data_IF_959117795611
#
_entry.id   IF_959117795611
#
_cell.length_a   1.000
_cell.length_b   1.000
_cell.length_c   1.000
_cell.angle_alpha   90.00
_cell.angle_beta   90.00
_cell.angle_gamma   90.00
#
_symmetry.space_group_name_H-M   'P 1'
#
loop_
_entity.id
_entity.type
_entity.pdbx_description
1 polymer ?
#
# COMPACT_ATOMS: atom_id res chain seq x y z
N UNK A 1 -12.41 -7.15 18.68
CA UNK A 1 -13.63 -7.58 18.35
C UNK A 1 -13.80 -6.47 16.98
N UNK A 2 -14.70 -7.44 16.44
CA UNK A 2 -15.17 -6.85 14.81
C UNK A 2 -15.94 -5.65 15.74
N UNK A 3 -16.16 -4.01 15.02
CA UNK A 3 -15.89 -2.95 15.32
C UNK A 3 -14.83 -2.02 15.68
N UNK A 4 -14.02 -2.36 16.63
CA UNK A 4 -13.14 -1.95 17.28
C UNK A 4 -12.07 -1.19 16.25
N UNK A 5 -11.84 -1.38 15.14
CA UNK A 5 -11.29 -0.89 13.87
C UNK A 5 -11.82 0.29 13.58
N UNK A 6 -13.04 0.05 13.52
CA UNK A 6 -13.79 1.08 12.28
C UNK A 6 -13.83 2.43 13.73
N UNK A 7 -13.68 1.80 14.88
CA UNK A 7 -14.13 3.16 15.78
C UNK A 7 -13.18 3.91 16.14
N UNK A 8 -12.08 3.10 15.82
CA UNK A 8 -10.07 3.79 15.73
C UNK A 8 -9.68 4.03 14.84
N UNK A 9 -10.36 3.87 13.69
CA UNK A 9 -9.95 4.27 12.41
C UNK A 9 -10.61 5.82 12.02
N UNK A 10 -11.80 6.18 12.78
CA UNK A 10 -12.52 7.23 12.92
C UNK A 10 -11.88 8.44 13.64
N UNK A 11 -11.39 7.87 14.85
CA UNK A 11 -11.02 9.04 15.78
C UNK A 11 -9.45 9.17 15.18
N UNK A 12 -8.49 8.46 14.50
CA UNK A 12 -7.43 8.86 13.90
C UNK A 12 -7.86 9.55 12.97
N UNK A 13 -8.70 9.60 11.80
CA UNK A 13 -9.22 10.18 10.78
C UNK A 13 -9.25 11.93 10.99
N UNK A 14 -10.35 12.17 12.17
CA UNK A 14 -10.58 13.31 12.88
C UNK A 14 -9.54 14.08 13.32
N UNK A 15 -8.51 13.22 13.87
CA UNK A 15 -7.01 13.62 14.25
C UNK A 15 -5.99 14.22 13.17
N UNK A 16 -5.89 13.13 12.20
CA UNK A 16 -5.61 13.71 11.13
C UNK A 16 -5.99 14.56 10.26
N UNK A 17 -7.00 14.63 9.99
CA UNK A 17 -8.18 15.67 8.90
C UNK A 17 -7.61 17.15 9.87
N UNK A 18 -7.78 17.19 11.45
CA UNK A 18 -7.65 18.49 11.76
C UNK A 18 -6.17 18.85 11.14
N UNK A 19 -5.21 17.80 12.02
CA UNK A 19 -3.65 18.17 11.52
C UNK A 19 -3.43 19.10 10.17
N UNK A 20 -4.13 18.25 9.61
CA UNK A 20 -3.59 18.08 8.09
C UNK A 20 -4.56 19.64 6.98
N UNK A 21 -5.30 20.35 7.84
CA UNK A 21 -6.33 21.25 7.71
C UNK A 21 -7.09 20.34 6.61
N UNK A 22 -7.98 19.39 6.13
CA UNK A 22 -8.19 18.49 5.39
C UNK A 22 -10.10 18.55 5.51
N UNK A 23 -10.98 18.98 4.52
CA UNK A 23 -12.63 18.89 4.42
C UNK A 23 -12.79 16.93 4.66
N UNK A 24 -12.76 16.53 5.62
CA UNK A 24 -12.99 15.28 5.34
C UNK A 24 -13.94 14.64 6.46
N UNK A 25 -15.02 14.52 6.08
CA UNK A 25 -16.31 14.10 7.07
C UNK A 25 -16.27 12.94 7.37
N UNK A 26 -15.61 11.55 7.02
CA UNK A 26 -15.59 10.32 6.94
C UNK A 26 -15.25 9.52 6.01
N UNK A 27 -15.69 7.70 6.35
CA UNK A 27 -15.79 7.23 5.41
C UNK A 27 -16.56 6.86 4.75
N UNK A 28 -16.15 6.20 3.35
CA UNK A 28 -17.93 5.54 2.72
C UNK A 28 -18.12 4.66 2.66
N UNK A 29 -19.31 3.89 2.68
CA UNK A 29 -19.75 2.41 2.98
C UNK A 29 -18.74 1.36 2.41
N UNK A 30 -18.19 1.32 1.37
CA UNK A 30 -16.99 0.21 0.66
C UNK A 30 -15.51 0.45 1.65
N UNK A 31 -15.16 1.65 1.95
CA UNK A 31 -14.28 1.77 2.76
C UNK A 31 -14.78 1.04 4.95
N UNK A 32 -15.90 1.14 5.12
CA UNK A 32 -16.13 0.74 6.20
C UNK A 32 -16.10 -0.55 6.48
N UNK A 33 -16.79 -1.15 5.05
CA UNK A 33 -16.70 -2.70 4.93
C UNK A 33 -15.24 -3.69 4.59
N UNK A 34 -14.33 -2.59 3.86
CA UNK A 34 -13.05 -3.04 3.85
C UNK A 34 -12.63 -3.17 5.11
N UNK A 35 -11.75 -1.74 5.95
CA UNK A 35 -12.14 -1.66 7.42
C UNK A 35 -12.40 -3.18 8.49
N UNK A 36 -13.27 -3.57 8.38
CA UNK A 36 -13.67 -4.60 8.98
C UNK A 36 -13.45 -5.79 8.79
N UNK A 37 -13.29 -6.14 7.32
CA UNK A 37 -13.24 -7.28 6.64
C UNK A 37 -11.71 -7.33 6.52
N UNK A 38 -10.48 -6.36 6.84
CA UNK A 38 -9.38 -6.92 7.31
C UNK A 38 -9.14 -6.81 8.99
N UNK A 39 -8.04 -8.03 8.57
CA UNK A 39 -7.41 -9.20 9.92
C UNK A 39 -6.59 -8.54 10.54
N UNK A 40 -5.59 -6.99 10.13
CA UNK A 40 -5.44 -5.80 10.96
C UNK A 40 -3.62 -6.55 11.17
N UNK A 41 -2.85 -7.40 10.77
CA UNK A 41 -1.65 -7.98 11.40
C UNK A 41 -0.71 -7.19 11.83
N UNK A 42 -0.71 -5.89 11.40
CA UNK A 42 0.30 -4.83 11.98
C UNK A 42 -0.57 -4.32 13.01
N UNK A 43 -1.65 -4.53 13.50
CA UNK A 43 -2.38 -3.96 14.62
C UNK A 43 -2.69 -2.41 14.15
N UNK A 44 -3.08 -1.89 15.64
CA UNK A 44 -3.36 -0.56 15.51
C UNK A 44 -2.74 0.76 14.78
N UNK A 45 -0.85 0.14 15.08
CA UNK A 45 0.21 1.38 14.05
C UNK A 45 -0.17 0.91 12.70
N UNK A 46 -0.84 -0.15 12.46
CA UNK A 46 -0.97 -0.46 10.59
C UNK A 46 -2.38 0.45 10.10
N UNK A 47 -3.77 0.33 10.87
CA UNK A 47 -4.25 0.74 11.01
C UNK A 47 -4.28 2.48 10.74
N UNK A 48 -3.67 3.09 11.80
CA UNK A 48 -3.27 4.28 12.09
C UNK A 48 -2.68 5.23 10.90
N UNK A 49 -1.09 4.45 10.20
CA UNK A 49 -0.46 4.95 8.98
C UNK A 49 -1.33 5.04 7.75
N UNK A 50 -2.45 3.92 7.91
CA UNK A 50 -3.32 3.51 6.88
C UNK A 50 -4.26 5.05 6.73
N UNK A 51 -4.71 5.26 7.47
CA UNK A 51 -6.33 5.88 7.72
C UNK A 51 -4.89 7.48 7.21
N UNK A 52 -3.69 7.76 7.85
CA UNK A 52 -2.73 8.94 7.80
C UNK A 52 -2.64 9.19 6.57
N UNK A 53 -2.63 8.09 5.69
CA UNK A 53 -2.11 8.13 4.35
C UNK A 53 -3.15 9.09 3.32
N UNK A 54 -4.26 7.49 3.45
CA UNK A 54 -5.58 8.20 3.04
C UNK A 54 -6.14 9.15 3.63
N UNK A 55 -6.00 10.06 4.61
CA UNK A 55 -6.06 11.37 4.96
C UNK A 55 -5.54 12.72 3.78
N UNK A 56 -4.12 12.10 3.36
CA UNK A 56 -3.50 12.95 2.74
C UNK A 56 -3.68 12.80 1.19
N UNK A 57 -4.04 12.03 0.75
CA UNK A 57 -4.32 11.12 -0.76
C UNK A 57 -5.62 11.36 -1.20
N UNK A 58 -6.94 11.07 -0.54
CA UNK A 58 -8.12 11.39 -0.87
C UNK A 58 -8.26 12.31 -1.51
N UNK A 59 -8.88 12.62 -2.82
CA UNK A 59 -9.37 14.52 -3.25
C UNK A 59 -10.91 14.68 -2.69
N UNK A 60 -11.87 13.88 -1.82
CA UNK A 60 -12.93 14.24 -1.54
C UNK A 60 -13.25 14.54 0.03
N UNK A 61 -14.53 14.34 0.29
CA UNK A 61 -15.09 15.06 1.58
C UNK A 61 -15.12 13.61 2.15
N UNK A 62 -14.70 12.44 1.94
CA UNK A 62 -15.19 10.65 2.05
C UNK A 62 -13.51 10.07 1.61
N UNK A 63 -13.44 9.36 2.62
CA UNK A 63 -12.68 8.27 2.17
C UNK A 63 -12.97 7.15 1.84
N UNK A 64 -12.38 6.65 0.75
CA UNK A 64 -13.15 5.49 0.07
C UNK A 64 -12.11 3.73 0.23
N UNK A 65 -12.86 2.93 -0.01
CA UNK A 65 -11.59 1.67 0.01
C UNK A 65 -10.41 1.40 -0.79
N UNK A 66 -10.18 2.52 -2.02
CA UNK A 66 -9.40 2.70 -2.53
C UNK A 66 -8.73 3.38 -2.26
N UNK A 67 -8.92 4.75 -1.40
CA UNK A 67 -8.07 5.80 -0.72
C UNK A 67 -7.46 4.61 -0.17
N UNK A 68 -7.71 4.01 0.78
CA UNK A 68 -7.38 2.75 2.00
C UNK A 68 -5.80 1.95 1.23
N UNK A 69 -6.35 1.65 0.16
CA UNK A 69 -5.40 0.61 -0.51
C UNK A 69 -6.33 -0.58 -0.29
N UNK A 70 -7.54 -0.83 0.72
CA UNK A 70 -8.22 -1.98 0.96
C UNK A 70 -9.26 -2.53 -0.47
N UNK A 71 -8.86 -2.59 -1.41
CA UNK A 71 -9.57 -3.31 -2.33
C UNK A 71 -9.69 -4.82 -2.46
N UNK A 72 -10.90 -5.33 -2.46
CA UNK A 72 -11.36 -6.77 -2.39
C UNK A 72 -10.14 -7.72 -3.80
N UNK A 73 -8.77 -8.19 -3.14
CA UNK A 73 -8.02 -8.85 -3.90
C UNK A 73 -6.67 -8.09 -4.01
N UNK A 74 -6.28 -6.73 -3.25
CA UNK A 74 -5.06 -6.29 -3.84
C UNK A 74 -3.92 -5.65 -2.72
N UNK A 75 -4.39 -6.57 -1.46
CA UNK A 75 -3.61 -6.52 0.08
C UNK A 75 -2.34 -6.77 -0.03
N UNK A 76 -1.49 -5.57 -1.22
CA UNK A 76 -0.11 -5.93 -0.91
C UNK A 76 0.10 -4.83 0.61
N UNK A 77 1.03 -6.05 1.34
CA UNK A 77 1.32 -5.54 2.54
C UNK A 77 2.14 -3.83 2.36
N UNK A 78 1.23 -3.44 3.36
CA UNK A 78 2.02 -1.77 3.25
C UNK A 78 3.47 -1.95 3.94
N UNK A 79 4.08 -1.55 3.25
CA UNK A 79 5.58 -1.53 4.16
C UNK A 79 5.80 -1.04 5.29
N UNK A 80 6.09 -1.33 6.44
CA UNK A 80 6.27 -0.97 8.10
C UNK A 80 7.68 -0.09 7.53
N UNK A 81 8.48 -0.41 7.33
CA UNK A 81 9.80 0.59 7.33
C UNK A 81 10.19 1.18 6.33
N UNK A 82 11.00 1.52 5.98
CA UNK A 82 11.88 2.06 4.65
C UNK A 82 13.04 0.67 3.78
N UNK A 83 12.74 0.02 4.57
CA UNK A 83 13.47 -1.16 4.25
C UNK A 83 12.80 -1.96 3.25
N UNK A 84 11.43 -2.58 3.78
CA UNK A 84 10.23 -3.00 3.33
C UNK A 84 9.69 -2.34 2.16
N UNK A 85 9.80 -0.62 2.12
CA UNK A 85 9.09 0.42 1.16
C UNK A 85 9.90 0.45 -0.19
N UNK A 86 11.53 -0.13 -0.01
CA UNK A 86 12.28 -0.19 -1.06
C UNK A 86 12.13 -1.48 -2.12
N UNK A 87 11.88 -2.62 -0.36
CA UNK A 87 12.18 -4.01 -1.37
C UNK A 87 10.68 -3.96 -1.96
N UNK A 88 9.80 -3.63 -1.58
CA UNK A 88 8.05 -3.87 -2.71
C UNK A 88 8.52 -2.70 -3.85
N UNK A 89 8.98 -1.61 -3.74
CA UNK A 89 9.64 -1.00 -5.09
C UNK A 89 10.20 -1.57 -6.09
N UNK A 90 11.26 -2.24 -5.45
CA UNK A 90 12.48 -2.91 -6.14
C UNK A 90 11.40 -4.11 -7.09
N UNK A 91 10.55 -4.95 -6.11
CA UNK A 91 9.81 -6.23 -6.72
C UNK A 91 8.70 -5.73 -7.48
N UNK A 92 8.34 -4.43 -7.46
CA UNK A 92 7.26 -3.62 -8.37
C UNK A 92 8.13 -3.25 -10.06
N UNK A 93 9.41 -2.50 -9.08
CA UNK A 93 9.91 -2.53 -10.49
C UNK A 93 10.11 -3.45 -11.81
N UNK A 94 10.92 -4.46 -10.82
CA UNK A 94 11.78 -5.84 -11.38
C UNK A 94 10.27 -6.51 -12.25
N UNK A 95 8.71 -6.52 -11.63
CA UNK A 95 7.90 -7.27 -11.93
C UNK A 95 7.60 -7.03 -13.41
N UNK A 96 6.99 -5.18 -13.87
CA UNK A 96 6.89 -4.32 -14.66
C UNK A 96 7.75 -4.67 -15.93
N UNK A 97 9.04 -4.43 -15.28
CA UNK A 97 9.96 -4.52 -15.91
C UNK A 97 9.93 -6.24 -17.59
N UNK A 98 9.43 -7.04 -16.56
CA UNK A 98 9.82 -8.45 -16.87
C UNK A 98 8.35 -8.99 -17.91
N UNK A 99 7.51 -8.21 -17.25
CA UNK A 99 6.05 -8.40 -18.19
C UNK A 99 6.29 -7.45 -19.66
N UNK A 100 7.21 -6.34 -19.46
CA UNK A 100 6.99 -6.09 -20.62
C UNK A 100 7.82 -5.94 -21.70
N UNK A 101 9.03 -6.92 -21.15
CA UNK A 101 10.17 -7.63 -22.13
C UNK A 101 9.32 -9.30 -22.33
N UNK A 102 8.42 -9.71 -22.22
CA UNK A 102 7.71 -10.74 -22.14
C UNK A 102 8.84 -12.02 -21.47
N UNK A 103 9.26 -11.42 -20.39
CA UNK A 103 10.21 -12.47 -19.29
C UNK A 103 11.79 -12.47 -19.66
N UNK A 104 12.55 -11.27 -20.64
CA UNK A 104 13.73 -11.71 -21.09
C UNK A 104 14.43 -11.07 -20.28
N UNK A 105 15.36 -11.36 -19.70
CA UNK A 105 15.98 -10.59 -18.40
C UNK A 105 17.14 -9.97 -18.77
N UNK A 106 17.58 -10.19 -19.99
CA UNK A 106 18.37 -9.10 -20.66
C UNK A 106 17.97 -7.73 -21.39
N UNK A 107 16.93 -8.00 -21.84
CA UNK A 107 15.94 -6.31 -22.46
C UNK A 107 15.13 -5.71 -21.14
N UNK A 108 14.52 -6.42 -19.78
CA UNK A 108 14.50 -6.17 -18.63
C UNK A 108 15.55 -5.29 -18.05
N UNK A 109 16.68 -6.00 -18.18
CA UNK A 109 17.85 -5.12 -17.23
C UNK A 109 18.14 -3.83 -18.17
N UNK A 110 18.06 -4.00 -18.76
CA UNK A 110 18.35 -2.70 -20.30
C UNK A 110 17.03 -1.87 -19.63
N UNK A 111 15.91 -2.17 -19.31
CA UNK A 111 15.30 -1.29 -19.59
C UNK A 111 15.04 -0.48 -18.14
N UNK A 112 15.40 -1.69 -16.38
CA UNK A 112 15.56 -1.07 -15.61
C UNK A 112 16.96 -0.19 -15.58
N UNK A 113 18.01 -0.09 -16.33
CA UNK A 113 19.39 1.10 -16.35
C UNK A 113 20.11 0.04 -15.18
N UNK A 114 20.08 -1.50 -15.00
CA UNK A 114 21.16 -2.38 -14.30
C UNK A 114 21.70 -3.46 -15.55
N UNK A 115 22.72 -3.70 -14.39
CA UNK A 115 23.69 -5.07 -15.43
C UNK A 115 22.68 -6.45 -15.06
N UNK A 116 22.50 -7.17 -16.28
CA UNK A 116 22.06 -8.83 -15.79
C UNK A 116 22.13 -9.50 -14.31
N UNK A 117 23.52 -9.14 -14.29
CA UNK A 117 24.00 -10.22 -13.21
C UNK A 117 23.70 -9.80 -11.25
N UNK A 118 23.38 -8.09 -11.36
CA UNK A 118 22.29 -7.50 -10.14
C UNK A 118 20.90 -7.65 -10.75
N UNK A 119 20.23 -7.90 -11.79
CA UNK A 119 18.84 -7.98 -12.09
C UNK A 119 18.37 -9.44 -11.42
N UNK A 120 19.88 -10.55 -11.72
CA UNK A 120 19.51 -12.17 -11.31
C UNK A 120 19.71 -11.92 -9.59
N UNK A 121 20.39 -10.92 -8.93
CA UNK A 121 20.84 -11.21 -7.58
C UNK A 121 18.94 -10.51 -6.77
N UNK A 122 19.33 -9.29 -7.34
CA UNK A 122 17.58 -8.73 -7.14
C UNK A 122 16.70 -9.60 -7.16
N UNK A 123 16.14 -10.38 -8.08
CA UNK A 123 14.97 -11.25 -8.70
C UNK A 123 15.10 -12.46 -7.51
N UNK A 124 16.42 -12.85 -7.39
CA UNK A 124 16.75 -14.19 -5.95
C UNK A 124 16.09 -13.21 -4.59
N UNK A 125 16.92 -12.17 -4.45
CA UNK A 125 16.15 -11.35 -3.14
C UNK A 125 14.68 -11.27 -3.21
N UNK A 126 14.08 -10.78 -4.27
CA UNK A 126 12.87 -10.89 -3.80
C UNK A 126 12.21 -12.01 -4.15
N UNK A 127 12.59 -12.95 -4.51
CA UNK A 127 11.79 -14.75 -4.45
C UNK A 127 11.11 -14.41 -6.01
N UNK A 128 11.29 -13.79 -7.15
CA UNK A 128 10.77 -13.54 -8.43
C UNK A 128 11.84 -14.87 -9.65
N UNK A 129 12.13 -16.11 -9.17
CA UNK A 129 12.93 -17.25 -9.73
C UNK A 129 11.71 -18.05 -10.32
#
# INVERSE_FOLDING_TARGET
RPGDAVLLAQAFLERNAQELNRNIRGFSSDALNALEAHTWPGNVRELENLVKRATIMADGTQITAADLGLEAGHADPQPLNLRQARENAERQAISRALAQTDHSVAQAAELLGITRPTLYDLMTKVGLK
#
